data_IF_008243965937
#
_entry.id   IF_008243965937
#
_cell.length_a   1.000
_cell.length_b   1.000
_cell.length_c   1.000
_cell.angle_alpha   90.00
_cell.angle_beta   90.00
_cell.angle_gamma   90.00
#
_symmetry.space_group_name_H-M   'P 1'
#
loop_
_entity.id
_entity.type
_entity.pdbx_description
1 polymer ?
#
# COMPACT_ATOMS: atom_id res chain seq x y z
N UNK A 1 6.81 -5.77 22.79
CA UNK A 1 7.79 -4.28 21.59
C UNK A 1 7.45 -4.96 20.72
N UNK A 2 6.66 -4.12 19.74
CA UNK A 2 6.62 -3.54 18.22
C UNK A 2 8.19 -2.74 17.37
N UNK A 3 8.89 -3.30 16.79
CA UNK A 3 9.58 -2.36 16.27
C UNK A 3 9.25 -2.03 15.01
N UNK A 4 8.96 -0.70 14.35
CA UNK A 4 8.77 -0.32 12.95
C UNK A 4 9.91 0.01 12.54
N UNK A 5 10.16 -0.53 11.37
CA UNK A 5 11.43 -0.52 10.30
C UNK A 5 11.49 0.36 8.96
N UNK A 6 11.85 0.97 8.12
CA UNK A 6 11.07 1.17 6.98
C UNK A 6 13.04 1.93 6.23
N UNK A 7 12.93 1.79 4.76
CA UNK A 7 13.85 2.57 3.87
C UNK A 7 14.01 3.31 3.35
N UNK A 8 14.09 4.71 3.38
CA UNK A 8 14.41 6.00 2.76
C UNK A 8 14.26 5.98 1.18
N UNK A 9 13.13 6.25 0.81
CA UNK A 9 13.28 6.42 -1.00
C UNK A 9 13.37 7.52 -1.81
N UNK A 10 14.83 7.60 -2.34
CA UNK A 10 15.33 9.16 -2.95
C UNK A 10 14.35 8.90 -4.42
N UNK A 11 13.37 10.12 -4.36
CA UNK A 11 13.34 10.98 -5.80
C UNK A 11 14.29 10.33 -6.62
N UNK A 12 14.64 9.21 -7.61
CA UNK A 12 15.45 9.52 -8.90
C UNK A 12 15.37 11.38 -9.81
N UNK A 13 14.34 11.32 -9.89
CA UNK A 13 14.03 12.80 -10.86
C UNK A 13 14.30 14.17 -9.66
N UNK A 14 14.14 14.10 -8.56
CA UNK A 14 14.64 15.02 -7.48
C UNK A 14 15.29 15.06 -6.30
N UNK A 15 16.90 14.68 -6.48
CA UNK A 15 17.54 14.69 -5.19
C UNK A 15 17.28 15.59 -4.29
N UNK A 16 16.59 16.70 -4.34
CA UNK A 16 16.85 17.35 -3.15
C UNK A 16 15.33 16.93 -2.02
N UNK A 17 14.73 16.03 -2.92
CA UNK A 17 13.48 15.49 -1.83
C UNK A 17 13.85 14.71 -0.90
N UNK A 18 14.90 14.38 -0.62
CA UNK A 18 15.66 13.45 0.08
C UNK A 18 15.03 13.52 1.62
N UNK A 19 14.26 12.89 2.26
CA UNK A 19 13.60 13.06 3.94
C UNK A 19 15.04 13.25 4.89
N UNK A 20 14.28 14.40 5.43
CA UNK A 20 15.17 14.66 7.06
C UNK A 20 14.70 14.48 7.76
N UNK A 21 13.53 13.89 8.45
CA UNK A 21 12.57 12.72 8.87
C UNK A 21 10.78 12.27 8.72
N UNK A 22 10.84 12.16 10.00
CA UNK A 22 9.57 11.04 9.90
C UNK A 22 8.27 11.35 10.34
N UNK A 23 7.16 11.01 9.85
CA UNK A 23 6.11 11.35 11.02
C UNK A 23 5.63 10.13 11.20
N UNK A 24 5.72 9.31 12.49
CA UNK A 24 4.88 7.78 12.67
C UNK A 24 3.27 8.28 13.22
N UNK A 25 2.32 7.97 12.37
CA UNK A 25 1.46 7.72 12.91
C UNK A 25 0.68 5.54 13.00
N UNK A 26 -0.23 6.21 13.88
CA UNK A 26 -0.97 4.81 14.42
C UNK A 26 -2.33 5.12 14.56
N UNK A 27 -2.84 3.96 14.52
CA UNK A 27 -4.77 3.50 14.56
C UNK A 27 -4.93 2.42 15.47
N UNK A 28 -5.82 2.39 16.04
CA UNK A 28 -5.81 1.26 17.30
C UNK A 28 -6.98 0.71 16.51
N UNK A 29 -7.65 -0.68 16.76
CA UNK A 29 -8.63 -1.65 16.01
C UNK A 29 -9.06 -0.83 15.24
N UNK A 30 -10.54 -0.42 15.40
CA UNK A 30 -11.75 -0.28 14.44
C UNK A 30 -11.97 1.60 14.39
N UNK A 31 -10.70 2.42 15.12
CA UNK A 31 -10.87 3.38 14.44
C UNK A 31 -10.56 4.42 13.31
N UNK A 32 -11.00 5.50 13.03
CA UNK A 32 -11.34 5.72 11.79
C UNK A 32 -10.01 6.53 10.88
N UNK A 33 -9.07 7.04 11.67
CA UNK A 33 -8.45 8.13 11.88
C UNK A 33 -6.97 7.40 12.25
N UNK A 34 -6.04 7.45 11.19
CA UNK A 34 -4.65 7.59 11.67
C UNK A 34 -3.92 9.29 12.76
N UNK A 35 -3.42 8.66 13.98
CA UNK A 35 -2.72 9.78 14.88
C UNK A 35 -1.62 9.75 14.87
N UNK A 36 -0.73 11.15 14.71
CA UNK A 36 0.81 10.90 14.86
C UNK A 36 0.64 11.17 15.83
N UNK A 37 1.71 9.74 16.84
CA UNK A 37 2.90 9.02 17.90
C UNK A 37 4.52 9.17 18.12
N UNK A 38 4.51 9.90 17.22
CA UNK A 38 6.04 10.24 16.87
C UNK A 38 6.28 10.95 15.82
N UNK A 39 7.97 11.44 16.06
CA UNK A 39 8.52 12.26 14.76
C UNK A 39 9.97 11.36 15.01
N UNK A 40 10.48 11.17 14.06
CA UNK A 40 12.23 10.82 13.95
C UNK A 40 13.06 12.56 13.50
N UNK A 41 14.48 12.23 13.09
CA UNK A 41 14.75 13.20 12.92
C UNK A 41 15.72 12.67 11.79
N UNK A 42 15.25 11.58 11.09
CA UNK A 42 16.23 10.74 10.07
C UNK A 42 16.03 9.27 10.16
N UNK A 43 16.04 8.82 11.98
CA UNK A 43 16.48 7.62 12.53
C UNK A 43 14.97 6.88 11.63
N UNK A 44 15.44 5.64 10.91
CA UNK A 44 14.42 4.44 9.89
C UNK A 44 13.91 3.29 10.82
N UNK A 45 13.98 4.11 12.16
CA UNK A 45 13.74 2.54 13.03
C UNK A 45 12.85 3.46 14.32
N UNK A 46 11.87 2.52 14.72
CA UNK A 46 11.25 3.06 15.93
C UNK A 46 10.73 2.39 16.49
N UNK A 47 10.58 1.93 17.88
CA UNK A 47 10.36 1.06 18.70
C UNK A 47 9.56 1.25 19.93
N UNK A 48 8.08 0.79 19.77
CA UNK A 48 6.73 1.16 20.78
C UNK A 48 6.16 -0.35 21.62
N UNK A 49 5.43 -0.06 22.60
CA UNK A 49 4.77 -1.27 23.32
C UNK A 49 3.24 -0.80 22.30
N UNK A 50 2.69 -2.48 22.39
CA UNK A 50 1.68 -2.61 21.86
C UNK A 50 1.15 -4.02 22.22
N UNK A 51 1.25 -4.33 23.44
CA UNK A 51 1.07 -5.08 24.59
C UNK A 51 -0.20 -4.88 24.77
N UNK A 52 -1.68 -4.43 25.01
CA UNK A 52 -2.49 -4.14 25.06
C UNK A 52 -3.97 -5.40 24.14
N UNK A 53 -3.60 -5.78 23.95
CA UNK A 53 -4.68 -7.15 22.70
C UNK A 53 -4.63 -6.73 21.85
N UNK A 54 -4.91 -5.31 21.23
CA UNK A 54 -5.84 -4.84 20.25
C UNK A 54 -4.72 -4.65 19.20
N UNK A 55 -5.22 -4.63 17.49
CA UNK A 55 -4.66 -4.78 16.75
C UNK A 55 -4.07 -3.37 16.32
N UNK A 56 -2.86 -2.71 16.43
CA UNK A 56 -2.15 -1.89 15.95
C UNK A 56 -1.57 -1.72 14.70
N UNK A 57 -2.30 -0.14 13.34
CA UNK A 57 -2.05 -0.36 12.28
C UNK A 57 -0.90 1.07 12.57
N UNK A 58 0.33 1.01 11.61
CA UNK A 58 0.88 1.93 11.20
C UNK A 58 1.22 2.34 10.24
N UNK A 59 1.49 3.60 9.97
CA UNK A 59 2.11 4.08 8.44
C UNK A 59 3.24 5.38 9.02
N UNK A 60 4.08 5.80 7.98
CA UNK A 60 5.17 6.52 7.64
C UNK A 60 5.23 7.59 7.18
N UNK A 61 4.90 9.01 6.97
CA UNK A 61 4.94 9.95 6.40
C UNK A 61 6.61 10.65 6.42
N UNK A 62 6.82 10.80 5.31
CA UNK A 62 7.91 11.17 4.88
C UNK A 62 8.41 12.90 5.27
N UNK A 63 9.19 13.73 5.87
CA UNK A 63 8.99 15.23 5.91
C UNK A 63 10.77 15.54 5.67
N UNK A 64 10.82 17.05 4.79
CA UNK A 64 11.83 17.83 4.86
C UNK A 64 10.93 19.40 4.61
N UNK A 65 11.93 19.93 4.17
CA UNK A 65 11.58 21.35 4.30
C UNK A 65 10.90 21.86 3.22
N UNK A 66 10.61 21.29 2.54
CA UNK A 66 9.98 21.55 1.17
C UNK A 66 8.25 21.05 1.89
N UNK A 67 8.33 19.99 2.72
CA UNK A 67 7.08 19.38 3.00
C UNK A 67 6.90 18.19 3.64
N UNK A 68 5.47 17.42 3.09
CA UNK A 68 5.18 15.93 3.64
C UNK A 68 5.06 15.11 2.43
N UNK A 69 5.68 13.76 2.33
CA UNK A 69 4.72 13.18 1.56
C UNK A 69 3.44 12.68 1.92
N UNK A 70 3.20 11.79 1.01
CA UNK A 70 1.91 10.87 1.22
C UNK A 70 2.27 9.69 2.14
N UNK A 71 1.33 8.90 3.16
CA UNK A 71 2.10 8.28 3.82
C UNK A 71 2.18 6.92 3.00
N UNK A 72 3.32 5.92 3.92
CA UNK A 72 3.49 4.68 3.52
C UNK A 72 2.03 3.51 3.16
N UNK A 73 2.72 2.69 2.89
CA UNK A 73 1.48 1.62 3.11
C UNK A 73 1.25 1.12 4.56
N UNK A 74 0.38 1.16 4.56
CA UNK A 74 -0.54 0.56 6.24
C UNK A 74 -0.16 -1.06 6.99
N UNK A 75 0.97 -1.33 7.86
CA UNK A 75 1.63 -2.33 8.58
C UNK A 75 0.45 -2.59 9.66
N UNK A 76 0.33 -3.73 10.29
CA UNK A 76 -0.44 -4.09 11.20
C UNK A 76 -0.19 -5.03 12.27
N UNK A 77 -0.14 -4.90 13.30
CA UNK A 77 0.49 -6.02 13.79
C UNK A 77 -0.45 -6.17 15.50
N UNK A 78 -0.78 -7.68 15.84
CA UNK A 78 -1.12 -7.48 17.60
C UNK A 78 -0.32 -8.93 18.04
N UNK A 79 -0.01 -8.34 19.37
CA UNK A 79 1.35 -9.30 20.31
C UNK A 79 0.96 -10.23 20.95
N UNK A 80 -0.77 -10.57 21.37
CA UNK A 80 -1.19 -10.95 22.19
C UNK A 80 -1.91 -11.94 21.52
N UNK A 81 -1.46 -13.05 21.71
CA UNK A 81 -1.92 -14.73 21.28
C UNK A 81 -2.80 -15.40 22.61
N UNK A 82 -3.26 -16.51 22.12
CA UNK A 82 -3.83 -17.40 22.68
C UNK A 82 -3.39 -18.80 23.26
N UNK A 83 -2.46 -19.13 24.38
CA UNK A 83 -2.45 -20.36 24.76
C UNK A 83 -0.66 -21.50 23.99
N UNK A 84 -0.53 -20.18 23.32
CA UNK A 84 1.18 -20.26 23.15
C UNK A 84 0.74 -20.42 21.32
N UNK A 85 0.27 -20.15 20.66
CA UNK A 85 -0.28 -19.86 19.45
C UNK A 85 0.74 -19.46 18.55
N UNK A 86 1.03 -20.04 17.87
CA UNK A 86 2.07 -19.69 16.92
C UNK A 86 1.70 -17.85 16.22
N UNK A 87 2.99 -17.55 16.19
CA UNK A 87 2.83 -15.95 15.44
C UNK A 87 2.60 -16.12 13.48
N UNK A 88 1.77 -15.32 13.43
CA UNK A 88 1.26 -14.89 11.54
C UNK A 88 2.19 -14.38 11.38
N UNK A 89 3.05 -14.21 10.46
CA UNK A 89 3.24 -13.31 9.36
C UNK A 89 2.51 -12.90 8.37
N UNK A 90 1.93 -11.47 8.08
CA UNK A 90 1.50 -11.23 7.03
C UNK A 90 1.99 -10.26 5.88
N UNK A 91 2.17 -10.62 5.20
CA UNK A 91 3.02 -10.31 3.70
C UNK A 91 2.20 -9.32 3.01
N UNK A 92 2.16 -7.96 3.24
CA UNK A 92 1.34 -6.91 2.37
C UNK A 92 1.75 -7.08 0.80
N UNK A 93 1.38 -8.09 -0.15
CA UNK A 93 1.58 -7.57 -1.42
C UNK A 93 0.98 -7.27 -2.41
N UNK A 94 -0.19 -6.52 -1.46
CA UNK A 94 -1.47 -5.68 -2.48
C UNK A 94 -1.96 -4.51 -1.93
N UNK A 95 -0.51 -3.19 -2.26
CA UNK A 95 -0.35 -1.89 -1.90
C UNK A 95 -0.69 -1.10 -2.72
N UNK A 96 -1.44 -1.43 -4.07
CA UNK A 96 -1.74 -0.28 -5.09
C UNK A 96 -2.53 -1.59 -5.81
N UNK A 97 -3.40 -0.51 -6.75
CA UNK A 97 -4.34 -0.93 -7.99
C UNK A 97 -3.52 -1.41 -8.82
N UNK A 98 -3.40 -2.48 -9.37
CA UNK A 98 -2.82 -2.37 -10.87
C UNK A 98 -3.66 -1.87 -12.26
N UNK A 99 -2.96 -1.21 -12.89
CA UNK A 99 -3.61 -0.94 -13.95
C UNK A 99 -3.48 -2.15 -15.13
N UNK A 100 -4.77 -1.78 -16.60
CA UNK A 100 -4.39 -2.84 -17.43
C UNK A 100 -3.28 -2.86 -17.84
N UNK A 101 -3.46 -3.77 -18.87
CA UNK A 101 -1.76 -4.26 -19.76
C UNK A 101 -1.63 -2.58 -20.76
N UNK A 102 -0.33 -2.30 -20.57
CA UNK A 102 -0.12 -1.43 -21.63
C UNK A 102 0.51 -1.59 -22.71
N UNK A 103 0.12 -0.21 -23.75
CA UNK A 103 1.01 -0.22 -24.88
C UNK A 103 1.73 1.08 -25.05
N UNK A 104 2.46 0.83 -26.54
CA UNK A 104 3.27 1.89 -26.65
C UNK A 104 3.57 1.91 -28.17
N UNK A 105 3.10 2.27 -28.92
CA UNK A 105 3.26 2.58 -30.86
C UNK A 105 4.02 3.94 -31.16
N UNK A 106 4.43 4.51 -30.22
CA UNK A 106 4.91 5.94 -30.72
C UNK A 106 3.89 6.63 -30.82
N UNK A 107 3.36 7.13 -31.82
CA UNK A 107 2.02 7.99 -31.91
C UNK A 107 1.07 8.32 -31.11
N UNK A 108 0.68 6.49 -30.63
CA UNK A 108 -0.30 6.19 -29.33
C UNK A 108 -0.01 5.05 -28.73
N UNK A 109 -0.20 5.41 -27.58
CA UNK A 109 -0.16 4.94 -26.31
C UNK A 109 -1.37 4.38 -25.40
N UNK A 110 -1.45 3.49 -25.09
CA UNK A 110 -2.76 3.45 -23.79
C UNK A 110 -3.12 2.21 -23.22
N UNK A 111 -3.83 1.46 -23.27
CA UNK A 111 -4.05 0.15 -22.32
C UNK A 111 -5.02 -0.78 -23.41
N UNK A 112 -4.63 -1.83 -22.91
CA UNK A 112 -5.41 -2.74 -23.73
C UNK A 112 -6.65 -3.68 -22.45
N UNK A 113 -7.21 -3.01 -22.27
CA UNK A 113 -8.76 -3.12 -21.16
C UNK A 113 -9.15 -4.32 -21.42
N UNK A 114 -9.92 -5.06 -22.66
CA UNK A 114 -9.88 -5.98 -23.16
C UNK A 114 -9.59 -7.05 -23.00
N UNK A 115 -8.20 -7.37 -23.25
CA UNK A 115 -6.91 -8.43 -22.65
C UNK A 115 -6.49 -8.41 -21.35
N UNK A 116 -6.46 -7.36 -20.72
CA UNK A 116 -6.40 -7.62 -19.25
C UNK A 116 -6.49 -6.06 -18.84
N UNK A 117 -7.85 -6.58 -17.61
CA UNK A 117 -8.65 -5.28 -17.06
C UNK A 117 -8.11 -4.27 -15.90
N UNK A 118 -6.95 -5.26 -15.78
CA UNK A 118 -6.03 -4.73 -14.53
C UNK A 118 -6.48 -5.02 -13.34
N UNK A 119 -6.56 -4.22 -12.19
CA UNK A 119 -7.37 -4.85 -10.79
C UNK A 119 -7.63 -3.70 -10.41
N UNK A 120 -8.70 -2.86 -9.40
CA UNK A 120 -9.87 -3.71 -9.90
C UNK A 120 -10.70 -4.21 -11.41
N UNK A 121 -11.31 -4.82 -11.53
CA UNK A 121 -12.40 -5.00 -12.71
C UNK A 121 -13.83 -4.88 -12.24
N UNK A 122 -14.72 -4.51 -13.45
CA UNK A 122 -15.99 -3.88 -13.60
C UNK A 122 -16.73 -4.66 -12.32
N UNK A 123 -16.66 -5.33 -12.06
CA UNK A 123 -17.26 -6.35 -10.85
C UNK A 123 -17.04 -6.48 -9.41
N UNK A 124 -15.65 -5.71 -9.26
CA UNK A 124 -14.84 -5.44 -7.95
C UNK A 124 -15.28 -3.85 -7.78
N UNK A 125 -15.38 -3.59 -6.49
CA UNK A 125 -16.05 -2.65 -5.34
C UNK A 125 -14.76 -1.41 -5.80
N UNK A 126 -13.67 -1.51 -6.19
CA UNK A 126 -12.53 -0.97 -6.32
C UNK A 126 -12.32 -0.87 -7.92
N UNK A 127 -12.83 -1.57 -8.82
CA UNK A 127 -13.03 -0.76 -10.32
C UNK A 127 -13.13 0.91 -10.56
N UNK A 128 -12.03 1.19 -10.95
CA UNK A 128 -11.89 2.51 -11.21
C UNK A 128 -12.28 3.40 -12.74
N UNK A 129 -13.32 2.34 -13.61
CA UNK A 129 -13.56 2.68 -14.72
C UNK A 129 -12.61 1.87 -15.87
N UNK A 130 -13.30 2.31 -17.13
CA UNK A 130 -12.57 1.48 -18.59
C UNK A 130 -11.52 2.89 -18.78
N UNK A 131 -10.27 2.33 -19.15
CA UNK A 131 -9.21 3.01 -19.61
C UNK A 131 -9.46 3.28 -21.27
N UNK A 132 -9.14 4.77 -21.83
CA UNK A 132 -8.99 4.85 -23.49
C UNK A 132 -7.12 4.81 -23.35
N UNK A 133 -7.08 4.91 -25.13
CA UNK A 133 -5.95 4.70 -25.61
C UNK A 133 -5.44 6.60 -25.48
N UNK A 134 -4.28 6.57 -25.33
CA UNK A 134 -3.68 8.09 -25.50
C UNK A 134 -2.96 8.43 -26.92
N UNK A 135 -3.64 9.66 -27.68
CA UNK A 135 -2.86 9.50 -28.30
C UNK A 135 -1.96 11.16 -28.23
N UNK A 136 -0.61 11.00 -28.89
CA UNK A 136 0.56 11.87 -29.04
C UNK A 136 0.09 13.27 -29.24
N UNK A 137 -0.53 12.83 -30.86
CA UNK A 137 -0.40 13.76 -31.14
C UNK A 137 -1.56 15.03 -30.93
N UNK A 138 -2.58 14.47 -30.36
CA UNK A 138 -3.57 14.95 -29.65
C UNK A 138 -3.55 15.69 -28.69
N UNK A 139 -3.56 17.35 -28.71
CA UNK A 139 -3.66 17.86 -27.20
C UNK A 139 -4.94 17.11 -25.88
N UNK A 140 -4.28 17.15 -24.43
CA UNK A 140 -5.68 16.99 -23.81
C UNK A 140 -7.01 18.29 -23.86
N UNK A 141 -7.86 17.46 -23.98
CA UNK A 141 -9.33 18.47 -23.69
C UNK A 141 -9.77 18.02 -22.36
N UNK A 142 -10.55 17.61 -22.10
CA UNK A 142 -10.83 16.63 -20.76
C UNK A 142 -11.50 14.97 -20.98
N UNK A 143 -11.66 15.16 -19.79
CA UNK A 143 -12.19 13.54 -18.78
C UNK A 143 -12.91 12.77 -20.00
N UNK A 144 -13.43 13.95 -21.18
CA UNK A 144 -14.56 13.04 -21.73
C UNK A 144 -14.27 12.66 -23.17
N UNK A 145 -13.15 13.39 -23.56
CA UNK A 145 -12.25 13.75 -25.13
C UNK A 145 -11.02 12.32 -24.98
N UNK A 146 -11.27 11.45 -25.50
CA UNK A 146 -9.87 10.62 -26.01
C UNK A 146 -8.82 11.69 -26.58
N UNK A 147 -7.94 12.27 -25.90
CA UNK A 147 -6.86 12.82 -26.40
C UNK A 147 -5.84 12.06 -25.15
N UNK A 148 -4.17 12.93 -25.70
CA UNK A 148 -3.14 12.39 -24.84
C UNK A 148 -3.31 12.56 -23.22
N UNK A 149 -3.20 11.80 -22.46
CA UNK A 149 -3.73 11.38 -21.22
C UNK A 149 -4.58 11.72 -20.71
N UNK A 150 -6.01 11.71 -21.51
CA UNK A 150 -7.46 11.30 -21.46
C UNK A 150 -7.97 10.23 -20.97
N UNK A 151 -8.40 9.81 -19.81
CA UNK A 151 -9.23 8.48 -19.76
C UNK A 151 -10.88 9.05 -19.63
N UNK A 152 -11.39 7.97 -20.03
CA UNK A 152 -12.98 8.49 -19.82
C UNK A 152 -13.38 7.93 -18.33
N UNK A 153 -13.18 7.55 -17.24
CA UNK A 153 -13.06 6.55 -16.20
C UNK A 153 -13.02 8.67 -15.34
N UNK A 154 -14.12 8.97 -14.80
CA UNK A 154 -14.46 10.22 -13.91
C UNK A 154 -13.93 9.92 -12.59
N UNK A 155 -13.12 8.88 -12.25
CA UNK A 155 -12.69 8.14 -11.19
C UNK A 155 -11.39 7.85 -10.59
N UNK A 156 -10.78 8.91 -11.24
CA UNK A 156 -9.38 9.30 -11.41
C UNK A 156 -8.74 9.45 -9.54
N UNK A 157 -9.62 10.89 -9.46
CA UNK A 157 -9.52 11.17 -7.98
C UNK A 157 -10.50 10.94 -7.09
N UNK A 158 -11.53 9.59 -7.23
CA UNK A 158 -12.52 9.47 -6.64
C UNK A 158 -12.05 8.42 -5.53
N UNK A 159 -12.38 8.47 -4.39
CA UNK A 159 -11.95 7.63 -3.16
C UNK A 159 -12.77 6.43 -3.68
N UNK A 160 -12.60 5.07 -4.11
CA UNK A 160 -13.64 3.87 -3.77
C UNK A 160 -13.87 3.26 -2.71
N UNK A 161 -14.85 3.12 -2.28
CA UNK A 161 -15.13 2.26 -0.89
C UNK A 161 -14.46 0.73 -1.09
N UNK A 162 -14.50 0.32 0.10
CA UNK A 162 -13.46 -0.79 0.20
C UNK A 162 -12.14 -0.86 -0.68
N UNK A 163 -11.36 0.27 -1.28
CA UNK A 163 -10.09 0.31 -1.37
C UNK A 163 -9.43 1.11 -0.35
N UNK A 164 -9.06 0.61 0.55
CA UNK A 164 -8.76 1.34 1.79
C UNK A 164 -7.15 0.91 1.86
N UNK A 165 -6.25 -0.04 1.21
CA UNK A 165 -5.29 -0.69 1.10
C UNK A 165 -4.44 -1.37 2.48
N UNK A 166 -5.44 -1.27 3.69
CA UNK A 166 -5.21 -1.54 5.19
C UNK A 166 -5.39 -2.84 5.05
N UNK A 167 -5.18 -4.37 4.28
CA UNK A 167 -5.38 -5.75 4.08
C UNK A 167 -4.77 -6.13 5.07
N UNK A 168 -3.29 -5.40 6.13
CA UNK A 168 -2.82 -6.38 6.72
C UNK A 168 -3.66 -6.21 8.38
N UNK A 169 -4.15 -5.06 8.48
CA UNK A 169 -5.30 -4.95 9.77
C UNK A 169 -6.61 -6.04 9.24
N UNK A 170 -7.43 -5.77 8.05
CA UNK A 170 -8.29 -7.19 7.74
C UNK A 170 -8.56 -8.21 7.82
N UNK A 171 -7.23 -9.05 7.61
CA UNK A 171 -6.59 -10.13 7.48
C UNK A 171 -6.22 -10.44 9.09
N UNK A 172 -5.37 -9.37 9.69
CA UNK A 172 -5.53 -9.27 10.85
C UNK A 172 -6.49 -9.27 12.13
N UNK A 173 -7.91 -8.98 11.87
CA UNK A 173 -9.15 -9.43 12.37
C UNK A 173 -8.94 -10.65 11.98
N UNK A 174 -9.36 -11.38 11.33
CA UNK A 174 -9.60 -13.05 11.28
C UNK A 174 -8.23 -13.99 11.95
N UNK A 175 -7.17 -13.37 11.97
CA UNK A 175 -6.17 -14.23 12.82
C UNK A 175 -6.01 -14.15 13.98
N UNK A 176 -6.65 -12.39 14.80
CA UNK A 176 -6.88 -12.33 15.97
C UNK A 176 -7.78 -13.10 16.34
N UNK A 177 -8.99 -13.58 15.69
CA UNK A 177 -10.21 -13.77 16.08
C UNK A 177 -9.84 -15.21 16.22
N UNK A 178 -8.97 -15.84 15.36
CA UNK A 178 -8.55 -17.37 15.69
C UNK A 178 -7.93 -17.32 17.39
N UNK A 179 -7.46 -16.31 17.66
CA UNK A 179 -6.12 -16.50 18.87
C UNK A 179 -4.51 -16.33 18.52
N UNK A 180 -4.62 -16.34 17.47
CA UNK A 180 -2.91 -16.13 17.11
C UNK A 180 -2.63 -14.35 17.06
N UNK A 181 -1.80 -14.35 17.47
CA UNK A 181 -0.37 -13.17 17.79
C UNK A 181 -0.16 -13.26 16.27
N UNK A 182 0.10 -11.73 15.56
CA UNK A 182 0.63 -11.69 14.11
C UNK A 182 1.42 -10.71 13.92
N UNK A 183 2.44 -10.27 13.30
CA UNK A 183 2.69 -9.33 13.11
C UNK A 183 3.13 -9.03 11.19
N UNK A 184 3.31 -7.94 10.30
CA UNK A 184 3.22 -7.87 9.06
C UNK A 184 4.23 -7.33 8.68
N UNK A 185 4.55 -7.28 7.16
CA UNK A 185 5.75 -6.99 6.75
C UNK A 185 5.31 -6.38 5.05
N UNK A 186 6.19 -5.53 4.27
CA UNK A 186 6.13 -5.01 3.12
C UNK A 186 6.57 -6.40 2.21
N UNK A 187 6.29 -6.65 1.28
CA UNK A 187 6.77 -7.85 0.11
C UNK A 187 8.15 -7.64 -0.33
N UNK A 188 8.45 -6.30 -0.06
CA UNK A 188 9.89 -6.14 -1.11
C UNK A 188 10.79 -6.72 0.12
N UNK A 189 10.56 -6.07 1.72
CA UNK A 189 11.06 -6.67 2.84
C UNK A 189 11.11 -7.98 3.10
N UNK A 190 10.34 -8.92 2.71
CA UNK A 190 9.65 -10.05 3.09
C UNK A 190 11.22 -11.06 1.75
N UNK A 191 11.10 -10.43 0.57
CA UNK A 191 11.78 -10.98 -0.28
C UNK A 191 13.32 -10.73 0.12
N UNK A 192 13.30 -10.07 0.97
CA UNK A 192 15.28 -10.06 1.23
C UNK A 192 15.65 -10.39 2.26
N UNK A 193 14.71 -10.67 3.29
CA UNK A 193 14.76 -11.43 4.83
C UNK A 193 13.89 -12.72 4.95
N UNK A 194 13.25 -13.17 4.10
CA UNK A 194 12.53 -14.36 4.05
C UNK A 194 13.01 -15.54 5.23
N UNK A 195 14.30 -15.60 5.58
CA UNK A 195 14.67 -16.56 6.79
C UNK A 195 14.55 -16.06 8.22
N UNK A 196 14.37 -14.45 8.52
CA UNK A 196 13.57 -14.03 9.90
C UNK A 196 12.23 -14.21 10.11
N UNK A 197 11.05 -14.98 9.02
CA UNK A 197 9.98 -14.53 9.16
C UNK A 197 9.55 -15.97 9.99
N UNK A 198 9.03 -15.90 11.22
CA UNK A 198 8.47 -16.72 12.25
C UNK A 198 7.66 -17.40 11.65
N UNK A 199 7.04 -18.94 11.66
CA UNK A 199 5.75 -19.62 11.81
C UNK A 199 5.10 -19.50 10.59
N UNK A 200 4.05 -18.97 10.32
CA UNK A 200 3.01 -19.00 9.20
C UNK A 200 2.80 -18.33 8.80
N UNK A 201 3.06 -17.52 7.10
CA UNK A 201 2.71 -17.20 6.33
C UNK A 201 1.18 -16.55 5.76
N UNK A 202 0.82 -15.41 5.65
CA UNK A 202 0.05 -15.03 5.27
C UNK A 202 0.17 -14.25 4.16
N UNK A 203 0.34 -14.25 2.70
CA UNK A 203 0.69 -13.55 1.55
C UNK A 203 -0.49 -12.54 0.75
N UNK A 204 -0.24 -11.60 1.31
CA UNK A 204 -1.70 -11.33 0.59
C UNK A 204 -1.09 -10.31 -1.13
N UNK A 205 -1.62 -11.32 -1.99
CA UNK A 205 -1.11 -11.09 -3.62
C UNK A 205 -2.22 -10.19 -4.26
N UNK A 206 -3.89 -10.06 -3.59
CA UNK A 206 -4.55 -9.33 -4.67
C UNK A 206 -4.85 -10.31 -5.94
N UNK A 207 -4.92 -9.44 -6.69
CA UNK A 207 -5.10 -9.49 -8.29
C UNK A 207 -3.97 -9.14 -8.77
N UNK A 208 -2.65 -8.70 -8.26
CA UNK A 208 -1.57 -8.34 -8.84
C UNK A 208 -0.74 -9.05 -9.82
N UNK A 209 -0.70 -8.53 -10.87
CA UNK A 209 -0.55 -9.71 -12.00
C UNK A 209 1.29 -9.70 -12.48
N UNK A 210 1.58 -8.52 -11.59
CA UNK A 210 3.30 -8.50 -11.60
C UNK A 210 3.69 -8.70 -10.55
N UNK A 211 4.11 -9.91 -10.20
CA UNK A 211 4.75 -10.30 -9.08
C UNK A 211 5.75 -10.66 -8.97
N UNK A 212 7.01 -9.74 -9.03
CA UNK A 212 8.53 -9.96 -9.57
C UNK A 212 8.54 -10.64 -8.04
N UNK A 213 8.30 -11.92 -8.21
CA UNK A 213 8.68 -13.13 -7.00
C UNK A 213 10.53 -13.78 -7.41
#
# INVERSE_FOLDING_TARGET
EVVLSWQPTADPLEPTAMPTGYIIEERIGDELAFRPIAETDGDTVYKLKADDGRIHSYRVIARNEGGKSFPSEVLAACLKGEGGKECVTVVNGFTRVSGPDTFDAGAIAGFYDGRDHGVPYISDISYIGSQTEFRRDIPWMDDDAAGFGASRANYENQVIAGNTFDYPYVHGEAIAAAGHPFVSCSLDWFMTDTLSVPGVVDLILGKQKEITV
#
